data_IF_015137945891
#
_entry.id   IF_015137945891
#
_cell.length_a   1.000
_cell.length_b   1.000
_cell.length_c   1.000
_cell.angle_alpha   90.00
_cell.angle_beta   90.00
_cell.angle_gamma   90.00
#
_symmetry.space_group_name_H-M   'P 1'
#
loop_
_entity.id
_entity.type
_entity.pdbx_description
1 polymer ?
#
# COMPACT_ATOMS: atom_id res chain seq x y z
N UNK A 1 28.57 4.78 -9.10
CA UNK A 1 27.19 4.02 -8.57
C UNK A 1 27.14 4.66 -7.16
N UNK A 2 26.16 4.74 -6.58
CA UNK A 2 26.25 5.52 -5.72
C UNK A 2 25.97 4.26 -4.40
N UNK A 3 26.82 3.62 -3.52
CA UNK A 3 26.73 2.84 -2.54
C UNK A 3 25.05 2.24 -2.28
N UNK A 4 24.41 1.33 -2.17
CA UNK A 4 23.55 0.74 -1.60
C UNK A 4 23.56 1.20 -0.29
N UNK A 5 22.21 1.44 0.01
CA UNK A 5 22.15 1.95 1.73
C UNK A 5 22.37 0.78 2.53
N UNK A 6 22.55 0.57 3.63
CA UNK A 6 22.49 -0.41 4.41
C UNK A 6 21.19 -1.62 4.62
N UNK A 7 21.43 -2.65 4.77
CA UNK A 7 20.21 -3.56 4.35
C UNK A 7 19.34 -3.00 6.03
N UNK A 8 18.06 -2.84 5.45
CA UNK A 8 16.97 -2.91 6.79
C UNK A 8 16.68 -3.74 7.48
N UNK A 9 16.82 -3.40 9.41
CA UNK A 9 16.13 -4.84 9.94
C UNK A 9 14.95 -4.30 10.45
N UNK A 10 14.46 -5.79 10.32
CA UNK A 10 12.95 -6.09 11.07
C UNK A 10 12.74 -6.26 12.20
N UNK A 11 11.89 -5.40 12.52
CA UNK A 11 11.66 -5.40 13.93
C UNK A 11 10.89 -6.56 14.33
N UNK A 12 10.06 -7.06 13.40
CA UNK A 12 8.86 -7.76 14.17
C UNK A 12 9.87 -8.91 13.09
N UNK A 13 10.91 -10.15 13.90
CA UNK A 13 11.22 -11.22 13.42
C UNK A 13 10.84 -12.40 13.11
N UNK A 14 9.59 -12.03 13.98
CA UNK A 14 8.62 -13.17 13.84
C UNK A 14 6.60 -12.93 13.52
N UNK A 15 5.96 -14.07 13.03
CA UNK A 15 4.92 -13.79 12.96
C UNK A 15 4.28 -13.43 14.42
N UNK A 16 3.52 -12.25 14.40
CA UNK A 16 2.66 -12.20 15.52
C UNK A 16 0.95 -13.32 15.22
N UNK A 17 0.75 -13.45 16.53
CA UNK A 17 -0.29 -13.93 16.72
C UNK A 17 -1.75 -13.12 16.92
N UNK A 18 -2.52 -12.66 16.08
CA UNK A 18 -3.65 -12.33 16.24
C UNK A 18 -5.17 -12.69 15.71
N UNK A 19 -5.83 -13.66 16.37
CA UNK A 19 -6.80 -14.44 15.90
C UNK A 19 -8.01 -13.72 15.22
N UNK A 20 -7.80 -12.11 15.18
CA UNK A 20 -8.83 -10.83 14.69
C UNK A 20 -7.78 -10.62 13.33
N UNK A 21 -6.65 -10.66 13.09
CA UNK A 21 -6.02 -10.31 11.77
C UNK A 21 -5.79 -10.98 10.63
N UNK A 22 -5.55 -10.62 9.66
CA UNK A 22 -5.77 -11.43 8.57
C UNK A 22 -4.26 -10.91 8.04
N UNK A 23 -3.71 -12.42 7.52
CA UNK A 23 -2.24 -12.82 7.32
C UNK A 23 -2.32 -13.05 6.29
N UNK A 24 -1.78 -12.30 4.90
CA UNK A 24 -1.10 -12.72 4.04
C UNK A 24 -0.66 -13.77 3.39
N UNK A 25 -1.21 -14.95 2.74
CA UNK A 25 -0.45 -16.07 2.43
C UNK A 25 -0.85 -16.59 1.04
N UNK A 26 -0.01 -17.90 0.38
CA UNK A 26 -0.30 -18.12 -1.01
C UNK A 26 -1.68 -18.82 -0.82
N UNK A 27 -2.02 -19.44 0.17
CA UNK A 27 -3.05 -20.25 0.11
C UNK A 27 -4.77 -19.93 0.08
N UNK A 28 -4.65 -18.34 0.75
CA UNK A 28 -5.94 -17.53 0.50
C UNK A 28 -5.71 -16.29 -0.23
N UNK A 29 -4.59 -16.03 -0.73
CA UNK A 29 -4.80 -14.78 -1.31
C UNK A 29 -3.92 -15.01 -2.96
N UNK A 30 -3.73 -16.41 -3.26
CA UNK A 30 -2.45 -16.46 -4.40
C UNK A 30 -1.62 -15.87 -4.94
N UNK A 31 -1.07 -15.09 -3.60
CA UNK A 31 0.16 -14.39 -3.24
C UNK A 31 1.72 -15.21 -3.35
N UNK A 32 2.56 -14.50 -3.96
CA UNK A 32 3.67 -15.24 -4.85
C UNK A 32 4.86 -14.96 -3.70
N UNK A 33 5.41 -13.90 -3.98
CA UNK A 33 5.84 -13.13 -3.17
C UNK A 33 7.79 -13.07 -3.49
N UNK A 34 7.51 -13.54 -4.86
CA UNK A 34 9.03 -13.80 -5.39
C UNK A 34 9.67 -12.73 -6.01
N UNK A 35 9.08 -11.34 -5.99
CA UNK A 35 9.56 -10.37 -6.86
C UNK A 35 9.47 -10.45 -8.20
N UNK A 36 8.77 -11.20 -9.20
CA UNK A 36 8.73 -11.83 -9.97
C UNK A 36 7.25 -11.58 -10.63
N UNK A 37 6.10 -12.17 -9.96
CA UNK A 37 5.03 -12.44 -10.17
C UNK A 37 4.39 -11.12 -9.74
N UNK A 38 3.13 -10.37 -10.26
CA UNK A 38 2.66 -9.36 -9.83
C UNK A 38 1.98 -9.75 -8.88
N UNK A 39 1.60 -9.30 -7.47
CA UNK A 39 1.07 -9.52 -6.38
C UNK A 39 0.45 -8.72 -5.95
N UNK A 40 -0.20 -7.45 -6.54
CA UNK A 40 -1.47 -6.08 -7.00
C UNK A 40 -2.43 -6.79 -6.04
N UNK A 41 -2.95 -7.60 -7.07
CA UNK A 41 -4.46 -7.56 -6.45
C UNK A 41 -4.60 -8.55 -5.85
N UNK A 42 -3.51 -9.75 -5.31
CA UNK A 42 -3.72 -10.11 -4.11
C UNK A 42 -3.50 -9.77 -3.24
N UNK A 43 -2.19 -8.83 -2.92
CA UNK A 43 -2.61 -7.61 -1.10
C UNK A 43 -3.44 -6.73 -1.56
N UNK A 44 -4.31 -6.30 -2.93
CA UNK A 44 -5.50 -5.67 -2.41
C UNK A 44 -6.54 -5.96 -1.59
N UNK A 45 -6.92 -7.08 -2.07
CA UNK A 45 -7.62 -8.89 -2.11
C UNK A 45 -7.94 -8.48 -0.47
N UNK A 46 -6.21 -8.76 0.08
CA UNK A 46 -6.02 -9.25 1.60
C UNK A 46 -6.37 -8.08 2.43
N UNK A 47 -5.57 -6.37 1.80
CA UNK A 47 -6.44 -5.57 2.64
C UNK A 47 -7.66 -5.32 2.13
N UNK A 48 -8.70 -5.29 1.69
CA UNK A 48 -10.00 -5.05 1.27
C UNK A 48 -10.47 -6.14 2.42
N UNK A 49 -10.53 -7.27 2.33
CA UNK A 49 -10.80 -8.01 3.43
C UNK A 49 -10.63 -7.89 4.48
N UNK A 50 -9.64 -7.06 4.81
CA UNK A 50 -9.74 -6.47 6.23
C UNK A 50 -10.71 -5.88 6.89
N UNK A 51 -10.94 -4.50 5.79
CA UNK A 51 -11.86 -3.95 5.95
C UNK A 51 -13.29 -4.11 5.75
N UNK A 52 -13.82 -5.59 5.07
CA UNK A 52 -15.49 -5.97 4.62
C UNK A 52 -14.99 -6.60 6.28
N UNK A 53 -14.57 -7.28 6.83
CA UNK A 53 -14.21 -8.54 7.97
C UNK A 53 -14.90 -8.13 9.37
N UNK A 54 -13.80 -7.11 9.67
CA UNK A 54 -13.52 -6.46 10.86
C UNK A 54 -13.75 -5.22 11.02
N UNK A 55 -14.13 -4.34 9.60
CA UNK A 55 -14.21 -2.98 9.58
C UNK A 55 -12.74 -2.10 9.76
N UNK A 56 -11.99 -2.90 10.98
CA UNK A 56 -10.79 -2.25 11.04
C UNK A 56 -10.06 -3.36 11.26
N UNK A 57 -8.43 -3.34 11.09
CA UNK A 57 -7.68 -4.79 11.48
C UNK A 57 -6.20 -4.34 11.17
N UNK A 58 -5.90 -5.51 11.28
CA UNK A 58 -4.08 -5.41 10.80
C UNK A 58 -4.13 -6.57 9.46
N UNK A 59 -3.51 -6.52 8.54
CA UNK A 59 -2.93 -6.96 7.65
C UNK A 59 -1.40 -7.64 7.95
N UNK A 60 -1.00 -8.53 8.30
CA UNK A 60 0.04 -9.38 8.58
C UNK A 60 0.83 -9.21 6.98
N UNK A 61 2.03 -9.32 7.20
CA UNK A 61 2.68 -9.47 5.72
C UNK A 61 3.67 -10.45 6.29
N UNK A 62 4.01 -11.28 5.65
CA UNK A 62 5.22 -12.45 5.15
C UNK A 62 6.53 -11.77 4.64
N UNK A 63 7.94 -11.89 5.50
CA UNK A 63 8.96 -11.79 4.82
C UNK A 63 8.81 -12.16 2.82
N UNK A 64 9.25 -11.42 2.16
CA UNK A 64 9.12 -11.44 0.23
C UNK A 64 8.82 -10.21 -0.15
N UNK A 65 9.68 -10.95 -1.42
CA UNK A 65 9.14 -9.29 -2.08
C UNK A 65 7.92 -9.49 -3.35
N UNK A 66 7.26 -8.24 -3.03
CA UNK A 66 6.20 -8.39 -3.92
C UNK A 66 6.05 -7.35 -4.97
N UNK A 67 6.03 -7.95 -6.46
CA UNK A 67 6.01 -6.95 -6.92
C UNK A 67 4.64 -6.40 -7.42
N UNK A 68 4.63 -5.07 -7.69
CA UNK A 68 3.74 -3.99 -7.72
C UNK A 68 3.16 -3.59 -9.03
N UNK A 69 2.57 -3.22 -9.82
CA UNK A 69 1.88 -2.82 -11.01
C UNK A 69 0.71 -1.83 -11.11
N UNK A 70 0.31 -2.07 -9.72
CA UNK A 70 -0.89 -1.26 -9.46
C UNK A 70 -1.08 -0.88 -7.99
N UNK A 71 -1.56 0.39 -7.95
CA UNK A 71 -1.43 1.06 -6.69
C UNK A 71 -2.59 0.13 -5.72
N UNK A 72 -1.92 0.32 -4.64
CA UNK A 72 -1.99 -0.38 -3.25
C UNK A 72 -3.22 0.64 -2.15
N UNK A 73 -4.64 0.41 -2.41
CA UNK A 73 -5.15 1.39 -1.63
C UNK A 73 -5.23 0.73 0.23
N UNK A 74 -5.33 1.53 1.00
CA UNK A 74 -4.90 1.34 2.12
C UNK A 74 -6.50 2.03 2.99
N UNK A 75 -7.27 1.16 3.50
CA UNK A 75 -8.52 1.98 3.46
C UNK A 75 -8.62 2.36 5.47
N UNK A 76 -9.52 3.41 5.59
CA UNK A 76 -9.42 3.74 7.25
C UNK A 76 -9.50 3.05 7.94
N UNK A 77 -8.55 2.89 9.28
CA UNK A 77 -8.46 1.86 10.19
C UNK A 77 -7.34 0.15 9.76
N UNK A 78 -7.45 -0.09 8.72
CA UNK A 78 -6.53 -0.45 8.49
C UNK A 78 -4.86 -0.54 8.31
N UNK A 79 -4.24 -1.46 9.13
CA UNK A 79 -2.41 -1.42 9.07
C UNK A 79 -1.69 -2.66 8.73
N UNK A 80 -0.87 -1.98 7.97
CA UNK A 80 -0.30 -3.10 7.64
C UNK A 80 1.06 -3.50 7.98
N UNK A 81 1.50 -4.84 8.87
CA UNK A 81 2.76 -4.78 9.77
C UNK A 81 3.78 -5.90 8.80
N UNK A 82 4.79 -5.98 8.44
CA UNK A 82 5.43 -6.29 7.85
C UNK A 82 6.36 -7.35 9.04
N UNK A 83 6.36 -8.82 8.79
CA UNK A 83 7.49 -9.45 9.48
C UNK A 83 8.01 -10.59 8.89
N UNK A 84 9.18 -11.21 9.41
CA UNK A 84 9.83 -11.94 9.42
C UNK A 84 11.05 -11.18 9.43
N UNK A 85 12.66 -12.38 9.00
CA UNK A 85 13.60 -12.18 9.35
C UNK A 85 14.60 -10.82 8.47
N UNK A 86 13.60 -10.56 7.24
CA UNK A 86 14.05 -9.53 6.49
C UNK A 86 12.59 -8.75 6.46
N UNK A 87 12.22 -7.66 6.36
CA UNK A 87 11.13 -6.87 5.52
C UNK A 87 10.57 -7.37 4.61
N UNK A 88 9.52 -7.69 4.33
CA UNK A 88 8.86 -7.98 3.14
C UNK A 88 9.07 -6.41 2.30
N UNK A 89 9.28 -6.67 1.34
CA UNK A 89 9.28 -4.96 0.18
C UNK A 89 8.07 -4.89 -0.86
N UNK A 90 8.17 -4.01 -0.88
CA UNK A 90 6.99 -4.11 -2.01
C UNK A 90 7.66 -3.09 -3.09
N UNK A 91 7.58 -4.11 -4.59
CA UNK A 91 8.68 -3.70 -5.18
C UNK A 91 8.28 -3.24 -6.71
N UNK A 92 8.32 -2.02 -6.93
CA UNK A 92 7.82 -1.29 -8.45
C UNK A 92 9.22 -1.98 -9.26
N UNK A 93 8.92 -2.96 -9.99
CA UNK A 93 10.38 -2.93 -11.12
C UNK A 93 10.79 -2.01 -11.71
N UNK A 94 11.66 -2.47 -12.67
CA UNK A 94 12.13 -1.15 -13.68
C UNK A 94 10.85 -0.99 -14.69
N UNK A 95 10.73 0.15 -15.19
CA UNK A 95 10.05 0.69 -16.09
C UNK A 95 9.07 -0.33 -16.06
N UNK A 96 8.23 -0.45 -15.24
CA UNK A 96 6.61 -0.63 -14.55
C UNK A 96 5.76 0.22 -15.50
N UNK A 97 5.10 -0.38 -16.02
CA UNK A 97 3.67 0.26 -17.24
C UNK A 97 3.27 1.17 -16.21
N UNK A 98 3.13 2.63 -16.69
CA UNK A 98 2.00 3.72 -15.84
C UNK A 98 3.01 4.41 -14.92
N UNK A 99 4.07 4.64 -14.93
CA UNK A 99 5.10 4.82 -13.54
C UNK A 99 6.12 5.65 -14.35
N UNK A 100 6.21 5.87 -16.05
CA UNK A 100 7.11 6.54 -16.47
C UNK A 100 7.11 7.61 -16.86
N UNK A 101 5.78 7.85 -17.01
CA UNK A 101 5.47 9.78 -17.95
C UNK A 101 4.01 10.87 -16.43
N UNK A 102 3.21 9.90 -16.32
CA UNK A 102 2.17 10.30 -15.40
C UNK A 102 2.41 9.96 -14.27
N UNK A 103 2.34 10.68 -13.30
CA UNK A 103 2.46 10.56 -11.67
C UNK A 103 1.51 9.46 -11.03
N UNK A 104 2.28 8.54 -10.37
CA UNK A 104 1.47 7.32 -10.01
C UNK A 104 1.60 7.13 -8.90
N UNK A 105 1.14 6.77 -7.56
CA UNK A 105 1.20 6.08 -6.52
C UNK A 105 1.19 4.58 -6.49
N UNK A 106 2.46 4.22 -5.64
CA UNK A 106 2.55 2.62 -5.17
C UNK A 106 1.57 2.25 -3.84
N UNK A 107 1.54 3.02 -3.25
CA UNK A 107 0.81 2.74 -1.69
C UNK A 107 -0.32 4.46 -1.86
N UNK A 108 -1.55 4.14 -1.24
CA UNK A 108 -2.35 5.13 -1.31
C UNK A 108 -3.10 5.13 0.11
N UNK A 109 -3.15 5.87 1.08
CA UNK A 109 -3.85 6.11 1.96
C UNK A 109 -5.34 6.63 1.65
N UNK A 110 -6.27 6.08 1.76
CA UNK A 110 -7.73 6.58 1.34
C UNK A 110 -8.72 6.84 2.80
N UNK A 111 -9.59 7.75 1.87
CA UNK A 111 -10.20 7.98 2.95
C UNK A 111 -11.66 7.40 3.14
N UNK A 112 -12.87 7.09 3.66
CA UNK A 112 -14.34 6.28 3.82
C UNK A 112 -14.34 6.24 2.47
N UNK A 113 -14.78 4.17 2.35
CA UNK A 113 -14.56 3.92 1.19
C UNK A 113 -16.63 4.19 0.97
N UNK A 114 -16.15 4.97 -0.45
CA UNK A 114 -18.21 5.41 -0.70
C UNK A 114 -18.62 4.39 -0.88
N UNK A 115 -19.73 4.10 -1.09
CA UNK A 115 -20.84 2.89 -1.09
C UNK A 115 -21.02 3.15 -2.82
N UNK A 116 -20.37 3.13 -3.59
CA UNK A 116 -20.10 2.37 -5.03
C UNK A 116 -20.79 3.89 -5.97
N UNK A 117 -20.97 4.74 -5.38
CA UNK A 117 -21.06 6.43 -6.08
C UNK A 117 -19.91 7.23 -6.43
N UNK A 118 -19.05 6.40 -7.57
CA UNK A 118 -17.76 7.37 -7.95
C UNK A 118 -18.33 8.93 -7.62
N UNK A 119 -17.45 9.10 -6.34
CA UNK A 119 -17.62 10.65 -6.63
C UNK A 119 -17.36 11.67 -7.74
N UNK A 120 -18.16 12.16 -8.30
CA UNK A 120 -18.11 13.64 -9.61
C UNK A 120 -17.56 14.20 -9.01
N UNK A 121 -16.05 13.98 -9.18
CA UNK A 121 -14.65 14.90 -8.65
C UNK A 121 -15.39 16.88 -9.50
N UNK A 122 -15.84 17.32 -8.79
CA UNK A 122 -15.14 18.59 -8.96
C UNK A 122 -14.08 18.97 -10.11
N UNK A 123 -14.41 19.36 -10.78
CA UNK A 123 -12.61 20.25 -12.00
C UNK A 123 -11.90 21.48 -11.13
N UNK A 124 -10.97 20.80 -11.06
CA UNK A 124 -9.56 20.96 -9.77
C UNK A 124 -9.06 22.27 -10.47
N UNK A 125 -9.17 23.25 -10.16
CA UNK A 125 -8.78 24.47 -10.63
C UNK A 125 -7.27 24.18 -10.79
N UNK A 126 -6.22 24.47 -11.72
CA UNK A 126 -4.79 24.26 -12.38
C UNK A 126 -4.22 25.16 -10.94
N UNK A 127 -3.61 24.43 -10.20
CA UNK A 127 -2.58 24.91 -8.58
C UNK A 127 -2.68 24.21 -8.14
N UNK A 128 -4.04 23.65 -7.67
CA UNK A 128 -4.17 22.71 -6.00
C UNK A 128 -3.88 21.02 -6.48
N UNK A 129 -2.60 20.72 -5.59
CA UNK A 129 -1.94 19.45 -5.95
C UNK A 129 -3.03 18.37 -6.35
N UNK A 130 -2.35 17.55 -7.35
CA UNK A 130 -3.35 16.17 -7.68
C UNK A 130 -3.98 15.57 -6.58
N UNK A 131 -5.31 15.35 -6.31
CA UNK A 131 -6.03 15.16 -5.43
C UNK A 131 -6.29 13.14 -5.60
N UNK A 132 -6.63 12.52 -5.30
CA UNK A 132 -6.90 10.97 -5.20
C UNK A 132 -7.97 10.66 -6.48
N UNK A 133 -8.65 11.22 -6.82
CA UNK A 133 -9.54 10.94 -7.69
C UNK A 133 -8.85 10.84 -9.23
N UNK A 134 -7.96 12.27 -9.16
CA UNK A 134 -7.08 13.11 -10.17
C UNK A 134 -6.67 11.05 -10.98
N UNK A 135 -6.31 10.35 -9.70
CA UNK A 135 -5.88 9.21 -10.78
C UNK A 135 -6.57 7.75 -10.53
N UNK A 136 -7.84 8.20 -10.80
CA UNK A 136 -9.46 7.45 -10.74
C UNK A 136 -8.88 6.58 -9.46
N UNK A 137 -8.74 7.10 -8.23
CA UNK A 137 -8.80 6.58 -6.64
C UNK A 137 -9.56 6.89 -6.07
N UNK A 138 -9.83 6.66 -4.60
CA UNK A 138 -11.36 6.58 -3.63
C UNK A 138 -11.13 8.33 -3.48
N UNK A 139 -11.54 8.24 -2.85
CA UNK A 139 -11.47 9.67 -1.75
C UNK A 139 -10.45 9.94 -1.27
N UNK A 140 -9.86 10.80 -0.88
CA UNK A 140 -8.56 11.49 -0.19
C UNK A 140 -8.83 11.10 1.40
N UNK A 141 -7.62 10.96 2.06
CA UNK A 141 -7.77 11.05 3.37
C UNK A 141 -7.89 12.35 3.97
N UNK A 142 -8.86 12.21 4.99
CA UNK A 142 -9.29 13.70 5.63
C UNK A 142 -9.42 13.61 7.09
N UNK A 143 -9.74 14.85 8.29
CA UNK A 143 -9.88 14.83 9.16
C UNK A 143 -10.52 13.70 10.09
N UNK A 144 -10.94 12.93 9.64
CA UNK A 144 -11.64 11.75 9.37
C UNK A 144 -11.32 10.91 9.59
N UNK A 145 -10.22 10.74 8.65
CA UNK A 145 -9.47 9.21 8.00
C UNK A 145 -8.32 8.77 9.77
N UNK A 146 -8.88 7.80 10.37
CA UNK A 146 -7.48 7.40 11.67
C UNK A 146 -7.32 5.81 11.81
N UNK A 147 -6.43 5.93 12.45
CA UNK A 147 -5.72 4.09 12.38
C UNK A 147 -5.68 3.22 11.95
N UNK A 148 -5.18 4.18 10.47
CA UNK A 148 -4.23 3.06 9.61
C UNK A 148 -2.38 3.42 9.15
N UNK A 149 -1.89 2.74 8.96
CA UNK A 149 -0.77 2.38 9.27
C UNK A 149 0.07 1.83 8.00
N UNK A 150 1.47 1.56 8.25
CA UNK A 150 1.99 0.70 7.35
C UNK A 150 3.29 0.91 8.30
N UNK A 151 3.70 -0.54 8.55
CA UNK A 151 4.85 -0.63 9.39
C UNK A 151 5.64 -1.88 8.97
N UNK A 152 7.19 -1.89 9.28
CA UNK A 152 8.21 -2.57 8.59
C UNK A 152 8.09 -3.21 7.35
N UNK A 153 7.64 -2.42 6.26
CA UNK A 153 7.95 -2.82 4.96
C UNK A 153 8.35 -1.88 4.27
N UNK A 154 9.45 -2.19 3.47
CA UNK A 154 10.64 -1.74 2.90
C UNK A 154 9.64 -1.53 1.57
N UNK A 155 10.34 -0.29 0.66
CA UNK A 155 9.71 -0.02 -1.06
C UNK A 155 11.23 0.76 -1.39
N UNK A 156 10.83 -0.22 -2.63
CA UNK A 156 11.68 -0.59 -3.85
C UNK A 156 11.75 0.34 -4.98
N UNK A 157 11.77 0.89 -5.62
CA UNK A 157 11.37 1.43 -6.89
C UNK A 157 12.79 1.24 -7.55
N UNK A 158 12.54 0.65 -8.75
CA UNK A 158 13.12 0.46 -9.74
C UNK A 158 13.46 1.11 -10.64
N UNK A 159 14.38 1.60 -11.40
CA UNK A 159 14.84 1.91 -12.52
C UNK A 159 13.93 2.25 -13.54
N UNK A 160 13.54 3.64 -14.15
CA UNK A 160 12.79 4.40 -15.28
C UNK A 160 11.22 4.38 -14.74
N UNK A 161 11.29 4.06 -13.51
CA UNK A 161 9.88 4.91 -12.72
C UNK A 161 9.98 6.19 -12.54
N UNK A 162 10.53 7.20 -13.22
CA UNK A 162 10.69 8.65 -12.76
C UNK A 162 9.22 9.12 -12.18
N UNK A 163 8.06 8.38 -12.39
CA UNK A 163 6.69 9.37 -12.07
C UNK A 163 5.90 8.33 -10.70
N UNK A 164 6.79 7.50 -10.40
CA UNK A 164 6.37 7.01 -9.29
C UNK A 164 6.67 7.61 -7.86
N UNK A 165 5.31 7.78 -7.08
CA UNK A 165 5.53 8.23 -5.61
C UNK A 165 5.34 7.06 -4.80
N UNK A 166 5.55 6.81 -4.02
CA UNK A 166 5.99 5.10 -3.06
C UNK A 166 5.23 5.48 -2.38
N UNK A 167 4.58 6.61 -1.48
CA UNK A 167 3.65 6.54 -0.87
C UNK A 167 2.94 8.31 -0.14
N UNK A 168 1.41 8.18 -0.64
CA UNK A 168 0.19 9.04 -0.04
C UNK A 168 -0.04 8.93 0.88
N UNK A 169 0.37 9.22 2.17
CA UNK A 169 0.11 9.39 3.38
C UNK A 169 -0.27 10.32 3.92
N UNK A 170 -1.66 10.94 3.46
CA UNK A 170 -2.72 11.59 4.28
C UNK A 170 -3.79 10.55 4.93
N UNK A 171 -3.65 11.35 6.53
CA UNK A 171 -4.71 11.08 7.47
C UNK A 171 -4.01 11.69 8.87
N UNK A 172 -5.54 11.22 9.72
CA UNK A 172 -5.27 12.27 10.78
C UNK A 172 -4.96 11.49 12.10
N UNK A 173 -5.24 11.50 12.55
CA UNK A 173 -4.50 10.93 14.26
C UNK A 173 -4.26 9.57 14.42
N UNK A 174 -3.58 9.27 15.29
CA UNK A 174 -3.20 7.60 15.31
C UNK A 174 -2.98 6.81 13.93
N UNK A 175 -2.37 7.46 13.31
CA UNK A 175 -1.75 7.13 12.09
C UNK A 175 -0.08 6.75 12.28
N UNK A 176 0.06 6.32 11.76
CA UNK A 176 1.43 5.79 11.23
C UNK A 176 2.25 5.58 10.00
N UNK A 177 3.69 5.70 9.62
CA UNK A 177 4.87 5.24 8.39
C UNK A 177 5.76 4.86 9.28
#
# INVERSE_FOLDING_TARGET
MPASPPPSVSFYPLRLEDPKAVYLSAERFRVRGDGLADDSDAIQRAIDTVQETVGQGVLFIPEGRYRLTKTLTVWPGVRLIGYGAKRPVFLLADRTPGYAETERLVVFFAGRRGNGQKAEQPPIPEGVGRTAGDFGLPADANPGTFYSAMSNVDLEIGEGNPAAVGVRGRYAQHCYL
#
